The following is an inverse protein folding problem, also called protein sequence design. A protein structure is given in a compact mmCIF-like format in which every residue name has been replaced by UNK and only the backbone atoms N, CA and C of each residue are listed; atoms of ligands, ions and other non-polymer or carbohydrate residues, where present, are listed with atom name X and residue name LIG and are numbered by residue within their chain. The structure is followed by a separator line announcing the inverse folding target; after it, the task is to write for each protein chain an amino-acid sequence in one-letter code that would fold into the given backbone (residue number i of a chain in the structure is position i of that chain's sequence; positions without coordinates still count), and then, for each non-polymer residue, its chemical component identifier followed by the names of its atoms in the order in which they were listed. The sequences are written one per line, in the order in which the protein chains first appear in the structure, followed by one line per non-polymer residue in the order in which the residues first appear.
data_IF_119234462892
#
_entry.id   IF_119234462892
#
_cell.length_a   1.000
_cell.length_b   1.000
_cell.length_c   1.000
_cell.angle_alpha   90.00
_cell.angle_beta   90.00
_cell.angle_gamma   90.00
#
_symmetry.space_group_name_H-M   'P 1'
#
loop_
_entity.id
_entity.type
_entity.pdbx_description
1 polymer ?
#
# COMPACT_ATOMS: atom_id res chain seq x y z
N UNK A 1 -29.84 3.65 36.87
CA UNK A 1 -29.39 1.96 35.98
C UNK A 1 -29.85 2.21 34.32
N UNK A 2 -29.46 2.49 33.27
CA UNK A 2 -28.96 2.11 32.60
C UNK A 2 -30.06 1.68 31.24
N UNK A 3 -29.85 1.50 29.74
CA UNK A 3 -28.60 2.40 28.83
C UNK A 3 -29.33 3.01 28.04
N UNK A 4 -28.87 4.21 27.72
CA UNK A 4 -29.46 4.69 26.54
C UNK A 4 -28.09 4.43 25.38
N UNK A 5 -28.31 3.51 24.32
CA UNK A 5 -28.06 3.41 23.06
C UNK A 5 -27.88 4.45 22.00
N UNK A 6 -27.11 5.12 21.80
CA UNK A 6 -27.28 6.41 20.33
C UNK A 6 -27.05 5.53 19.52
N UNK A 7 -27.56 5.73 18.13
CA UNK A 7 -27.64 5.16 17.29
C UNK A 7 -26.45 6.28 16.49
N UNK A 8 -25.06 6.10 16.13
CA UNK A 8 -24.31 6.85 15.07
C UNK A 8 -25.01 6.25 13.65
N UNK A 9 -25.27 8.13 13.05
CA UNK A 9 -25.46 7.80 11.50
C UNK A 9 -24.10 7.53 10.62
N UNK A 10 -24.23 6.77 9.73
CA UNK A 10 -23.74 6.97 8.85
C UNK A 10 -24.28 7.45 7.70
N UNK A 11 -23.63 8.83 7.43
CA UNK A 11 -23.72 9.86 6.42
C UNK A 11 -23.10 9.45 5.20
N UNK A 12 -23.71 8.38 4.61
CA UNK A 12 -23.55 7.84 2.91
C UNK A 12 -23.34 9.22 2.11
N UNK A 13 -22.18 9.05 1.55
CA UNK A 13 -22.19 9.34 -0.25
C UNK A 13 -23.10 9.18 -1.63
N UNK A 14 -23.38 10.23 -1.44
CA UNK A 14 -24.49 10.24 -2.70
C UNK A 14 -24.22 10.55 -4.20
N UNK A 15 -23.97 9.45 -5.04
CA UNK A 15 -23.88 9.58 -6.58
C UNK A 15 -25.46 8.93 -6.89
N UNK A 16 -26.12 9.99 -7.82
CA UNK A 16 -27.41 9.15 -8.53
C UNK A 16 -26.82 9.03 -10.12
N UNK A 17 -26.68 7.58 -10.29
CA UNK A 17 -26.75 7.43 -12.03
C UNK A 17 -27.76 6.31 -12.93
N UNK A 18 -28.20 7.22 -13.83
CA UNK A 18 -29.55 6.71 -14.51
C UNK A 18 -29.32 5.31 -14.98
N UNK A 19 -30.30 3.97 -15.03
CA UNK A 19 -29.99 2.68 -15.88
C UNK A 19 -30.33 3.01 -16.99
N UNK A 20 -29.50 2.45 -17.93
CA UNK A 20 -30.19 1.90 -19.62
C UNK A 20 -29.58 0.77 -19.73
N UNK A 21 -30.52 -0.19 -20.57
CA UNK A 21 -30.73 -1.54 -20.91
C UNK A 21 -28.90 -1.99 -21.61
N UNK A 22 -29.49 -3.44 -21.30
CA UNK A 22 -28.58 -4.78 -22.47
C UNK A 22 -28.01 -4.86 -23.33
N UNK A 23 -27.11 -5.05 -23.26
CA UNK A 23 -26.43 -5.68 -25.06
C UNK A 23 -25.62 -6.83 -24.39
N UNK A 24 -25.63 -7.95 -24.81
CA UNK A 24 -24.64 -8.96 -24.46
C UNK A 24 -23.58 -9.33 -25.58
N UNK A 25 -22.14 -8.90 -25.09
CA UNK A 25 -21.06 -8.56 -26.62
C UNK A 25 -20.03 -10.02 -26.21
N UNK A 26 -19.99 -10.75 -26.65
CA UNK A 26 -19.16 -12.30 -26.70
C UNK A 26 -17.88 -11.11 -27.45
N UNK A 27 -16.70 -11.11 -26.43
CA UNK A 27 -15.83 -10.47 -26.97
C UNK A 27 -14.40 -11.06 -26.41
N UNK A 28 -13.36 -11.80 -27.70
CA UNK A 28 -12.15 -12.34 -26.91
C UNK A 28 -11.68 -10.96 -26.23
N UNK A 29 -11.59 -11.27 -24.39
CA UNK A 29 -10.85 -10.56 -23.52
C UNK A 29 -9.77 -10.96 -24.23
N UNK A 30 -8.78 -9.93 -24.57
CA UNK A 30 -7.00 -9.49 -24.37
C UNK A 30 -7.15 -9.53 -23.11
N UNK A 31 -6.40 -10.24 -22.61
CA UNK A 31 -5.98 -10.09 -21.07
C UNK A 31 -4.87 -8.87 -21.08
N UNK A 32 -5.80 -7.38 -20.66
CA UNK A 32 -4.53 -6.78 -20.03
C UNK A 32 -4.23 -6.88 -19.17
N UNK A 33 -2.76 -7.38 -19.00
CA UNK A 33 -2.41 -7.76 -17.77
C UNK A 33 -2.45 -6.17 -16.35
N UNK A 34 -3.20 -6.74 -16.18
CA UNK A 34 -3.52 -5.64 -14.90
C UNK A 34 -2.48 -5.58 -14.24
N UNK A 35 -1.88 -4.03 -14.16
CA UNK A 35 -0.91 -3.86 -13.12
C UNK A 35 -1.38 -4.03 -11.48
N UNK A 36 -1.10 -5.00 -10.72
CA UNK A 36 -1.20 -5.28 -9.51
C UNK A 36 -1.67 -7.10 -9.82
N UNK A 37 -2.07 -7.23 -8.40
CA UNK A 37 -2.69 -8.02 -7.48
C UNK A 37 -4.13 -8.03 -6.96
N UNK A 38 -5.05 -8.78 -7.72
CA UNK A 38 -6.39 -8.19 -6.44
C UNK A 38 -6.07 -8.85 -5.06
N UNK A 39 -6.78 -8.41 -4.28
CA UNK A 39 -6.93 -8.63 -2.86
C UNK A 39 -7.70 -10.40 -2.98
N UNK A 40 -8.20 -10.50 -3.67
CA UNK A 40 -8.32 -12.06 -3.92
C UNK A 40 -7.39 -13.47 -4.21
N UNK A 41 -6.91 -12.63 -5.18
CA UNK A 41 -5.45 -13.29 -5.78
C UNK A 41 -4.56 -13.17 -4.37
N UNK A 42 -4.19 -12.00 -3.70
CA UNK A 42 -3.42 -11.98 -2.93
C UNK A 42 -4.00 -12.57 -1.07
N UNK A 43 -5.11 -13.12 -1.08
CA UNK A 43 -5.64 -13.59 -0.25
C UNK A 43 -5.56 -15.24 -0.53
N UNK A 44 -5.48 -15.50 -1.36
CA UNK A 44 -5.33 -16.55 -2.34
C UNK A 44 -4.04 -17.25 -1.95
N UNK A 45 -2.85 -16.60 -1.94
CA UNK A 45 -1.76 -16.40 -2.13
C UNK A 45 -0.89 -16.38 -0.17
N UNK A 46 -2.17 -16.29 0.62
CA UNK A 46 -1.96 -16.62 1.84
C UNK A 46 -1.73 -15.09 2.35
N UNK A 47 -2.32 -13.90 1.77
CA UNK A 47 -2.34 -12.34 2.64
C UNK A 47 -3.41 -12.30 3.50
N UNK A 48 -3.42 -12.28 4.96
CA UNK A 48 -4.53 -11.66 5.88
C UNK A 48 -5.45 -10.93 5.22
N UNK A 49 -6.50 -11.36 5.54
CA UNK A 49 -7.63 -10.65 4.87
C UNK A 49 -7.60 -8.98 5.18
N UNK A 50 -7.02 -8.70 6.66
CA UNK A 50 -7.24 -7.41 7.12
C UNK A 50 -6.35 -6.69 6.50
N UNK A 51 -5.21 -7.56 5.27
CA UNK A 51 -4.18 -6.62 4.59
C UNK A 51 -4.38 -6.55 3.14
N UNK A 52 -5.16 -7.49 2.58
CA UNK A 52 -5.01 -7.73 1.34
C UNK A 52 -5.71 -6.24 0.55
N UNK A 53 -6.70 -5.62 0.76
CA UNK A 53 -7.03 -4.41 0.41
C UNK A 53 -5.55 -3.64 0.02
N UNK A 54 -5.36 -3.00 1.42
CA UNK A 54 -3.88 -2.50 1.49
C UNK A 54 -2.79 -2.85 0.54
N UNK A 55 -2.51 -4.30 0.54
CA UNK A 55 -1.78 -4.86 -0.75
C UNK A 55 -1.65 -4.96 -2.14
N UNK A 56 -3.41 -5.17 -2.46
CA UNK A 56 -3.57 -4.78 -3.71
C UNK A 56 -3.43 -3.32 -4.10
N UNK A 57 -3.48 -2.27 -3.11
CA UNK A 57 -3.04 -0.96 -3.58
C UNK A 57 -1.69 -0.72 -3.44
N UNK A 58 -0.66 -0.99 -2.58
CA UNK A 58 0.56 -1.24 -2.89
C UNK A 58 0.78 -1.88 -4.35
N UNK A 59 0.53 -3.49 -4.70
CA UNK A 59 1.11 -3.93 -5.83
C UNK A 59 0.49 -3.59 -7.21
N UNK A 60 -0.62 -2.60 -7.38
CA UNK A 60 -1.30 -1.90 -8.23
C UNK A 60 0.05 -0.84 -8.60
N UNK A 61 0.63 -0.24 -7.51
CA UNK A 61 1.96 0.41 -8.22
C UNK A 61 3.20 0.10 -8.48
N UNK A 62 3.82 -1.57 -8.17
CA UNK A 62 4.48 -2.12 -8.30
C UNK A 62 4.67 -3.21 -9.41
N UNK A 63 3.44 -4.01 -9.05
CA UNK A 63 3.21 -5.21 -9.79
C UNK A 63 2.47 -6.78 -9.70
N UNK A 64 2.55 -7.50 -10.53
CA UNK A 64 1.84 -8.40 -10.28
C UNK A 64 2.81 -9.90 -9.65
N UNK A 65 2.52 -11.03 -9.56
CA UNK A 65 3.40 -11.99 -8.82
C UNK A 65 4.43 -12.16 -10.12
N UNK A 66 3.97 -12.54 -10.99
CA UNK A 66 4.72 -12.42 -12.67
C UNK A 66 5.96 -11.37 -13.00
N UNK A 67 5.48 -10.35 -12.40
CA UNK A 67 6.70 -9.08 -13.12
C UNK A 67 7.55 -9.05 -12.32
N UNK A 68 8.45 -8.70 -13.48
CA UNK A 68 9.96 -8.42 -13.31
C UNK A 68 10.27 -7.29 -14.33
N UNK A 69 11.27 -6.23 -13.23
CA UNK A 69 11.29 -4.96 -13.46
C UNK A 69 12.32 -5.02 -15.04
N UNK A 70 12.55 -3.81 -15.55
CA UNK A 70 13.37 -3.81 -16.60
C UNK A 70 14.94 -3.75 -15.33
N UNK A 71 15.85 -4.14 -16.01
CA UNK A 71 17.56 -3.69 -15.61
C UNK A 71 18.22 -2.60 -15.64
N UNK A 72 18.12 -2.25 -14.27
CA UNK A 72 18.26 -0.40 -13.59
C UNK A 72 19.23 -0.40 -13.01
N UNK A 73 20.88 -0.02 -13.69
CA UNK A 73 22.01 -0.32 -13.00
C UNK A 73 22.45 -1.48 -12.49
N UNK A 74 22.16 -2.48 -13.17
CA UNK A 74 22.64 -4.23 -12.82
C UNK A 74 21.12 -4.89 -11.86
N UNK A 75 20.23 -3.82 -11.52
CA UNK A 75 19.32 -4.49 -10.20
C UNK A 75 18.15 -4.94 -11.01
N UNK A 76 17.64 -5.75 -10.54
CA UNK A 76 16.12 -6.09 -11.00
C UNK A 76 15.06 -6.60 -10.02
N UNK A 77 13.99 -6.27 -10.10
CA UNK A 77 12.70 -6.48 -8.85
C UNK A 77 11.80 -7.55 -9.50
N UNK A 78 11.66 -7.79 -8.55
CA UNK A 78 10.72 -9.48 -9.16
C UNK A 78 9.53 -9.36 -8.01
N UNK A 79 7.99 -10.28 -8.92
CA UNK A 79 7.32 -10.04 -8.01
C UNK A 79 5.93 -8.88 -7.99
N UNK A 80 4.82 -9.36 -6.96
CA UNK A 80 3.95 -8.09 -6.98
C UNK A 80 4.18 -6.95 -5.78
N UNK A 81 5.19 -7.03 -5.65
CA UNK A 81 6.15 -6.03 -4.73
C UNK A 81 7.55 -5.59 -4.95
N UNK A 82 7.45 -6.32 -6.06
CA UNK A 82 9.04 -5.70 -6.65
C UNK A 82 10.21 -5.80 -5.57
N UNK A 83 10.31 -7.23 -5.09
CA UNK A 83 11.50 -7.06 -4.41
C UNK A 83 12.79 -7.65 -5.38
N UNK A 84 13.55 -6.13 -4.97
CA UNK A 84 15.05 -6.68 -5.40
C UNK A 84 16.09 -7.06 -5.68
N UNK A 85 16.79 -7.62 -6.11
CA UNK A 85 18.31 -8.10 -6.17
C UNK A 85 19.24 -7.52 -5.80
N UNK A 86 19.11 -6.59 -5.83
CA UNK A 86 20.03 -5.26 -4.58
C UNK A 86 20.11 -6.10 -3.20
N UNK A 87 19.29 -6.75 -2.68
CA UNK A 87 19.69 -7.00 -1.40
C UNK A 87 18.03 -7.36 -0.86
N UNK A 88 16.34 -6.49 -1.22
CA UNK A 88 15.49 -7.02 -0.38
C UNK A 88 15.27 -8.42 -0.71
N UNK A 89 15.40 -9.04 -1.90
CA UNK A 89 14.97 -10.72 -2.07
C UNK A 89 15.51 -11.08 -1.52
N UNK A 90 17.15 -11.19 -1.23
CA UNK A 90 17.91 -11.70 -0.56
C UNK A 90 17.29 -11.47 1.07
N UNK A 91 17.47 -10.61 1.52
CA UNK A 91 16.61 -10.69 3.15
C UNK A 91 15.76 -11.13 3.36
N UNK A 92 14.78 -11.42 2.51
CA UNK A 92 13.47 -11.49 2.95
C UNK A 92 12.70 -13.25 2.73
N UNK A 93 13.71 -13.67 1.35
CA UNK A 93 13.89 -14.96 0.54
C UNK A 93 14.75 -15.83 0.63
N UNK A 94 14.89 -16.87 0.63
CA UNK A 94 15.97 -18.02 0.70
C UNK A 94 15.48 -18.83 -0.70
N UNK A 95 15.81 -18.22 -1.77
CA UNK A 95 16.17 -19.31 -3.10
C UNK A 95 16.11 -18.23 -4.05
N UNK A 96 16.17 -18.95 -4.90
CA UNK A 96 16.44 -17.85 -6.31
C UNK A 96 15.33 -16.31 -6.86
N UNK A 97 15.41 -15.63 -7.71
CA UNK A 97 14.32 -14.56 -8.27
C UNK A 97 13.75 -16.05 -9.07
N UNK A 98 13.73 -17.06 -9.55
CA UNK A 98 12.99 -17.31 -10.26
C UNK A 98 11.96 -18.07 -9.58
N UNK A 99 12.46 -18.72 -8.41
CA UNK A 99 11.56 -19.40 -7.15
C UNK A 99 10.90 -18.92 -6.79
N UNK A 100 11.02 -17.39 -6.50
CA UNK A 100 10.14 -16.50 -5.53
C UNK A 100 9.40 -16.17 -6.84
N UNK A 101 9.30 -15.83 -7.95
CA UNK A 101 8.15 -15.33 -8.85
C UNK A 101 7.13 -16.65 -9.15
N UNK A 102 7.90 -17.69 -8.84
CA UNK A 102 6.88 -18.98 -9.02
C UNK A 102 6.55 -19.36 -7.50
N UNK A 103 6.27 -18.52 -6.40
CA UNK A 103 5.74 -18.95 -5.53
C UNK A 103 4.78 -17.53 -5.07
N UNK A 104 3.93 -17.62 -5.27
CA UNK A 104 2.80 -16.01 -4.94
C UNK A 104 2.97 -16.08 -3.26
N UNK A 105 3.01 -17.10 -2.61
CA UNK A 105 3.20 -17.30 -1.22
C UNK A 105 3.79 -17.45 -0.22
N UNK A 106 4.99 -16.94 -0.93
CA UNK A 106 6.69 -16.40 -0.22
C UNK A 106 6.39 -14.98 -1.13
N UNK A 107 5.99 -14.22 -2.03
CA UNK A 107 5.66 -12.96 -2.09
C UNK A 107 5.23 -12.64 -1.15
N UNK A 108 3.62 -13.37 -0.76
CA UNK A 108 2.90 -12.42 0.16
C UNK A 108 3.57 -12.23 1.69
N UNK A 109 4.11 -13.64 1.91
CA UNK A 109 4.99 -14.10 3.58
C UNK A 109 6.13 -12.67 3.31
N UNK A 110 7.06 -12.47 2.41
CA UNK A 110 8.03 -11.88 2.49
C UNK A 110 7.66 -10.47 2.69
N UNK A 111 6.78 -9.77 1.69
CA UNK A 111 6.04 -8.49 2.13
C UNK A 111 5.57 -8.14 3.54
N UNK A 112 4.77 -8.99 3.71
CA UNK A 112 4.15 -8.86 5.25
C UNK A 112 5.13 -8.82 6.40
N UNK A 113 5.97 -9.52 6.31
CA UNK A 113 7.76 -9.52 7.05
C UNK A 113 8.38 -8.12 6.81
N UNK A 114 8.44 -7.97 5.76
CA UNK A 114 9.23 -6.54 5.23
C UNK A 114 8.45 -5.41 5.70
N UNK A 115 7.18 -5.31 5.48
CA UNK A 115 6.54 -4.20 6.46
C UNK A 115 6.23 -4.07 8.07
N UNK A 116 6.41 -5.41 8.57
CA UNK A 116 6.37 -5.64 9.66
C UNK A 116 7.46 -4.79 10.26
N UNK A 117 8.87 -4.77 9.65
CA UNK A 117 10.19 -4.26 10.20
C UNK A 117 9.96 -2.64 9.68
N UNK A 118 9.61 -2.47 8.15
CA UNK A 118 8.88 -1.34 8.32
C UNK A 118 8.19 -0.36 9.09
N UNK A 119 7.42 -0.92 9.19
CA UNK A 119 6.96 -0.35 11.04
C UNK A 119 7.50 0.03 11.93
N UNK A 120 8.22 -1.17 12.70
CA UNK A 120 9.08 -1.06 13.32
C UNK A 120 10.16 0.11 13.39
N UNK A 121 10.67 0.22 12.42
CA UNK A 121 11.31 1.65 11.57
C UNK A 121 10.50 2.85 12.10
N UNK A 122 9.68 3.03 11.25
CA UNK A 122 8.80 4.00 11.60
C UNK A 122 8.59 4.33 13.26
N UNK A 123 8.11 3.51 14.28
CA UNK A 123 7.84 3.73 15.39
C UNK A 123 8.92 4.05 16.29
N UNK A 124 10.28 3.62 16.05
CA UNK A 124 11.38 3.86 16.71
C UNK A 124 12.21 5.40 16.08
N UNK A 125 11.96 5.40 14.76
CA UNK A 125 12.18 6.81 14.37
C UNK A 125 10.92 8.00 14.46
N UNK A 126 10.01 7.84 15.17
CA UNK A 126 8.83 8.84 15.67
C UNK A 126 7.84 8.94 14.36
N UNK A 127 8.27 8.37 13.75
CA UNK A 127 7.43 8.45 12.72
C UNK A 127 5.93 8.33 12.49
N UNK A 128 5.56 7.46 13.36
CA UNK A 128 3.66 7.26 13.56
C UNK A 128 2.90 8.59 14.50
N UNK A 129 4.26 9.73 14.55
CA UNK A 129 3.28 10.94 14.86
C UNK A 129 2.79 11.77 14.15
N UNK A 130 2.99 11.13 12.57
CA UNK A 130 2.32 11.74 11.94
C UNK A 130 0.31 11.22 11.14
N UNK A 131 0.87 9.92 11.90
CA UNK A 131 -0.65 9.32 11.75
C UNK A 131 -1.86 10.37 12.85
N UNK A 132 -2.86 10.50 12.13
CA UNK A 132 -4.04 11.68 12.15
C UNK A 132 -4.12 13.31 11.70
N UNK A 133 -2.74 13.46 11.23
CA UNK A 133 -2.21 14.72 10.56
C UNK A 133 -3.18 14.76 8.98
N UNK A 134 -2.93 15.93 8.57
CA UNK A 134 -3.90 15.91 7.37
C UNK A 134 -2.99 16.37 6.24
N UNK A 135 -2.80 15.36 5.29
CA UNK A 135 -1.54 15.53 4.15
C UNK A 135 -2.23 15.97 2.69
N UNK A 136 -1.79 17.05 2.03
CA UNK A 136 -2.77 17.57 0.61
C UNK A 136 -1.37 17.55 0.03
N UNK A 137 -1.59 16.62 -1.55
CA UNK A 137 -0.84 16.26 -2.32
C UNK A 137 -1.56 16.77 -4.02
N UNK A 138 -1.59 17.29 -4.95
CA UNK A 138 -2.22 17.61 -5.85
C UNK A 138 -3.77 17.79 -6.11
N UNK A 139 -4.02 18.50 -5.00
CA UNK A 139 -5.50 18.49 -5.05
C UNK A 139 -6.39 17.58 -3.67
N UNK A 140 -5.40 16.82 -3.85
CA UNK A 140 -6.52 15.69 -2.90
C UNK A 140 -5.25 15.53 -1.92
N UNK A 141 -6.45 15.61 -0.14
CA UNK A 141 -6.14 15.70 0.80
C UNK A 141 -6.83 14.27 1.42
N UNK A 142 -5.80 13.71 2.58
CA UNK A 142 -6.48 12.70 3.10
C UNK A 142 -5.63 12.72 5.02
N UNK A 143 -6.63 12.26 5.73
CA UNK A 143 -5.49 12.42 6.86
C UNK A 143 -5.04 10.72 7.21
N UNK A 144 -4.01 11.06 7.77
CA UNK A 144 -2.99 10.28 7.76
C UNK A 144 -3.19 8.78 8.63
N UNK A 145 -3.43 7.82 8.25
CA UNK A 145 -3.48 6.48 9.02
C UNK A 145 -1.98 5.80 8.84
N UNK A 146 -1.93 4.59 10.16
CA UNK A 146 -1.31 3.99 10.01
C UNK A 146 -0.36 3.34 8.39
N UNK A 147 -1.10 2.85 7.59
CA UNK A 147 -1.56 2.51 6.26
C UNK A 147 -0.73 3.23 5.30
N UNK A 148 -0.76 4.88 5.70
CA UNK A 148 0.05 5.62 5.07
C UNK A 148 1.26 6.09 5.79
N UNK A 149 1.30 5.87 6.43
CA UNK A 149 2.89 5.50 6.91
C UNK A 149 3.95 4.68 6.20
N UNK A 150 2.98 3.25 5.96
CA UNK A 150 3.23 1.66 5.74
C UNK A 150 3.61 2.24 3.93
N UNK A 151 3.01 2.85 3.54
CA UNK A 151 2.71 2.88 2.08
C UNK A 151 3.83 4.19 1.83
N UNK A 152 3.95 4.99 2.57
CA UNK A 152 5.65 5.92 2.73
C UNK A 152 6.61 4.75 2.86
N UNK A 153 6.60 3.81 3.56
CA UNK A 153 8.10 3.34 3.66
C UNK A 153 8.31 2.40 3.04
N UNK A 154 7.77 2.51 1.79
CA UNK A 154 7.89 1.73 0.43
C UNK A 154 9.34 1.84 -0.07
N UNK A 155 10.01 3.20 0.04
CA UNK A 155 11.05 3.57 0.05
C UNK A 155 12.20 3.51 1.47
N UNK A 156 12.01 2.97 2.73
CA UNK A 156 12.59 2.64 3.53
C UNK A 156 12.18 3.61 4.68
N UNK A 157 12.08 3.09 5.97
CA UNK A 157 11.90 3.96 7.07
C UNK A 157 12.87 3.94 8.20
N UNK A 158 13.65 3.56 7.92
CA UNK A 158 14.76 3.53 8.66
C UNK A 158 15.99 4.37 8.92
N UNK A 159 16.09 5.17 9.80
CA UNK A 159 16.84 6.28 9.83
C UNK A 159 16.28 7.71 9.80
N UNK A 160 17.00 8.39 10.21
CA UNK A 160 17.03 10.15 9.76
C UNK A 160 16.78 10.49 8.28
N UNK A 161 17.01 10.14 7.29
CA UNK A 161 17.58 10.24 5.97
C UNK A 161 16.12 9.54 5.38
N UNK A 162 15.54 9.34 6.02
CA UNK A 162 14.43 8.32 5.12
C UNK A 162 13.82 9.43 4.30
N UNK A 163 12.79 9.47 3.39
CA UNK A 163 12.01 10.40 2.57
C UNK A 163 10.95 10.82 3.71
N UNK A 164 10.22 9.89 4.78
CA UNK A 164 9.41 10.26 5.17
C UNK A 164 9.85 10.47 6.53
N UNK A 165 11.27 10.12 7.32
CA UNK A 165 11.98 11.41 8.37
C UNK A 165 12.17 12.85 7.96
N UNK A 166 12.27 12.97 6.72
CA UNK A 166 12.67 14.14 6.32
C UNK A 166 11.64 15.15 6.24
N UNK A 167 10.48 14.26 5.94
CA UNK A 167 8.88 15.15 5.36
C UNK A 167 8.20 15.62 7.20
N UNK A 168 8.45 14.53 8.08
CA UNK A 168 7.86 15.28 9.21
C UNK A 168 8.73 16.19 9.46
N UNK A 169 9.98 15.74 9.62
CA UNK A 169 11.24 17.30 10.26
C UNK A 169 11.01 18.39 9.66
N UNK A 170 10.53 18.44 8.03
CA UNK A 170 9.61 19.48 7.32
C UNK A 170 8.45 20.22 7.93
N UNK A 171 7.97 19.28 8.75
CA UNK A 171 6.75 19.57 8.83
C UNK A 171 4.86 19.12 8.33
N UNK A 172 5.64 18.19 7.89
CA UNK A 172 4.74 17.74 6.22
C UNK A 172 4.55 18.59 5.00
N UNK A 173 5.62 19.35 5.19
CA UNK A 173 5.37 20.36 3.72
C UNK A 173 6.44 19.35 2.93
N UNK A 174 4.61 18.78 1.65
CA UNK A 174 4.99 18.06 0.41
C UNK A 174 6.11 18.27 -0.48
N UNK A 175 7.06 19.71 -0.40
CA UNK A 175 7.71 20.56 -1.43
C UNK A 175 9.40 20.27 -0.50
N UNK A 176 9.23 20.30 0.73
CA UNK A 176 10.66 20.29 1.30
C UNK A 176 11.43 19.20 0.91
N UNK A 177 12.85 19.77 0.24
CA UNK A 177 13.85 19.03 0.23
C UNK A 177 14.12 17.66 0.48
N UNK A 178 14.39 16.74 -0.13
CA UNK A 178 14.55 15.15 0.29
C UNK A 178 13.23 14.62 0.63
N UNK A 179 12.27 14.91 0.43
CA UNK A 179 11.03 14.58 0.39
C UNK A 179 10.49 13.29 -0.79
N UNK A 180 11.01 13.71 -2.31
CA UNK A 180 10.96 12.85 -3.61
C UNK A 180 11.77 11.40 -3.54
N UNK A 181 11.82 10.89 -4.15
CA UNK A 181 12.11 9.60 -5.05
C UNK A 181 13.55 10.07 -5.82
N UNK A 182 14.12 9.26 -6.66
CA UNK A 182 15.20 9.93 -7.63
C UNK A 182 14.74 10.06 -8.84
N UNK A 183 13.31 9.59 -8.83
CA UNK A 183 12.54 9.83 -10.19
C UNK A 183 11.35 10.96 -9.63
N UNK A 184 11.68 11.87 -8.55
CA UNK A 184 11.28 13.05 -8.34
C UNK A 184 9.54 12.94 -7.98
N UNK A 185 9.48 11.48 -7.47
CA UNK A 185 7.72 11.41 -6.58
C UNK A 185 7.99 11.99 -5.54
N UNK A 186 7.22 12.70 -4.87
CA UNK A 186 6.73 13.11 -3.70
C UNK A 186 6.44 11.70 -2.72
N UNK A 187 6.75 11.55 -1.62
CA UNK A 187 6.85 10.98 -0.66
C UNK A 187 5.31 10.99 -0.21
N UNK A 188 4.20 12.22 -0.17
CA UNK A 188 3.35 12.51 -0.07
C UNK A 188 1.89 11.56 -1.15
N UNK A 189 2.77 11.77 -2.08
CA UNK A 189 1.67 10.32 -3.07
C UNK A 189 1.23 9.38 -2.63
N UNK A 190 2.19 9.17 -1.54
CA UNK A 190 2.25 7.64 -1.10
C UNK A 190 1.85 7.80 0.16
N UNK A 191 1.57 8.86 0.86
CA UNK A 191 1.19 9.12 1.84
C UNK A 191 -0.36 8.98 1.57
N UNK A 192 -1.19 10.28 0.84
CA UNK A 192 -2.12 9.98 0.02
C UNK A 192 -2.91 9.05 0.13
N UNK A 193 -2.68 8.00 -1.03
CA UNK A 193 -2.40 6.97 -1.64
C UNK A 193 -3.00 5.71 -0.80
N UNK A 194 -2.24 5.95 0.32
CA UNK A 194 -2.06 4.99 1.51
C UNK A 194 -3.20 4.97 2.66
N UNK A 195 -3.74 5.87 2.93
CA UNK A 195 -4.57 6.22 3.49
C UNK A 195 -5.81 5.33 3.66
N UNK A 196 -6.52 5.05 4.71
CA UNK A 196 -7.64 4.17 5.23
C UNK A 196 -7.79 3.00 4.76
N UNK A 197 -6.77 1.91 4.64
CA UNK A 197 -6.51 0.73 4.72
C UNK A 197 -6.04 -0.10 6.21
N UNK A 198 -7.25 -1.19 6.56
CA UNK A 198 -6.77 -1.65 7.75
C UNK A 198 -5.41 -2.64 7.28
N UNK A 199 -4.21 -2.55 8.32
CA UNK A 199 -2.74 -2.72 8.10
C UNK A 199 -3.01 -3.73 9.30
N UNK A 200 -3.56 -3.71 10.12
CA UNK A 200 -3.67 -4.27 11.79
C UNK A 200 -2.67 -6.31 11.61
N UNK A 201 -3.34 -6.84 10.81
CA UNK A 201 -2.03 -7.82 10.24
C UNK A 201 -0.19 -7.56 10.39
N UNK A 202 -0.20 -6.49 9.98
CA UNK A 202 1.16 -5.85 10.08
C UNK A 202 1.38 -5.25 11.14
N UNK A 203 0.44 -4.15 12.10
CA UNK A 203 0.92 -3.07 13.08
C UNK A 203 0.23 -3.73 14.47
N UNK A 204 -0.36 -4.71 14.36
CA UNK A 204 -0.99 -5.52 15.64
C UNK A 204 -2.05 -4.74 16.02
N UNK A 205 -2.25 -3.28 15.66
CA UNK A 205 -3.59 -2.26 15.98
C UNK A 205 -4.31 -2.11 14.64
N UNK A 206 -5.07 -1.14 14.84
CA UNK A 206 -6.17 -0.42 14.45
C UNK A 206 -6.26 0.96 14.39
N UNK A 207 -5.99 1.64 13.35
CA UNK A 207 -7.00 3.29 13.54
C UNK A 207 -8.44 3.03 13.73
N UNK A 208 -8.88 2.60 13.95
CA UNK A 208 -10.50 1.92 13.71
C UNK A 208 -10.55 2.71 12.18
N UNK A 209 -10.14 3.08 11.49
CA UNK A 209 -10.75 2.34 9.78
C UNK A 209 -10.45 1.69 9.12
N UNK A 210 -11.96 1.17 8.28
CA UNK A 210 -12.21 0.21 7.65
C UNK A 210 -12.52 0.65 6.15
N UNK A 211 -11.59 1.59 5.52
CA UNK A 211 -12.49 1.76 4.34
C UNK A 211 -12.66 0.42 3.55
N UNK A 212 -14.02 -0.46 3.53
CA UNK A 212 -14.11 -0.78 2.43
C UNK A 212 -14.87 0.39 1.64
N UNK A 213 -13.60 0.10 0.18
CA UNK A 213 -13.97 0.62 -1.04
C UNK A 213 -15.47 0.18 -1.38
N UNK A 214 -15.99 1.36 -1.90
CA UNK A 214 -17.69 0.90 -2.53
C UNK A 214 -17.53 0.10 -3.65
N UNK A 215 -18.30 -1.17 -3.55
CA UNK A 215 -18.19 -2.12 -4.42
C UNK A 215 -18.74 -1.91 -5.20
N UNK A 216 -18.15 -1.55 -6.72
CA UNK A 216 -18.85 -1.19 -7.88
C UNK A 216 -20.18 -2.62 -8.01
N UNK A 217 -21.62 -1.79 -8.12
CA UNK A 217 -22.49 -2.39 -8.42
C UNK A 217 -22.60 -3.32 -10.19
#
# INVERSE_FOLDING_TARGET
MNKTGSFFASTGCVIKLISRNSALVIGLSASAALAGESAVSLMNAGMPSACAEYAENVSKSEGNFSSISPLVNGVRCYGAFQFCDSGTIQQYYSGTPQQFLNDPSAQTAAWVKYQQNQWQFAQKGGLTSAVGKEVCYNGTCAVLTQSSILKACQFGCAGPTSKLAKLVAAGMDCNAPGTSDGAGTSVCKYLVSGAGYDVSCITKSSDGVNCIAPSKP
#
